data_IF_102851011502
#
_entry.id   IF_102851011502
#
_cell.length_a   1.000
_cell.length_b   1.000
_cell.length_c   1.000
_cell.angle_alpha   90.00
_cell.angle_beta   90.00
_cell.angle_gamma   90.00
#
_symmetry.space_group_name_H-M   'P 1'
#
loop_
_entity.id
_entity.type
_entity.pdbx_description
1 polymer ?
#
# COMPACT_ATOMS: atom_id res chain seq x y z
N UNK A 1 68.92 15.81 -19.70
CA UNK A 1 67.91 16.78 -19.78
C UNK A 1 67.24 16.32 -20.66
N UNK A 2 65.95 15.59 -19.46
CA UNK A 2 64.62 14.87 -19.82
C UNK A 2 63.77 15.44 -19.19
N UNK A 3 62.28 15.94 -20.18
CA UNK A 3 61.60 16.07 -20.73
C UNK A 3 60.18 16.70 -20.03
N UNK A 4 59.32 16.78 -21.29
CA UNK A 4 58.59 18.16 -20.71
C UNK A 4 57.22 17.34 -20.02
N UNK A 5 56.03 17.91 -20.21
CA UNK A 5 54.71 17.88 -19.55
C UNK A 5 53.90 16.73 -18.85
N UNK A 6 54.51 17.26 -17.52
CA UNK A 6 53.13 16.99 -16.56
C UNK A 6 51.44 17.28 -17.10
N UNK A 7 50.83 16.72 -17.57
CA UNK A 7 49.74 17.40 -18.22
C UNK A 7 48.80 16.87 -16.43
N UNK A 8 48.12 17.92 -16.40
CA UNK A 8 46.69 18.17 -15.25
C UNK A 8 45.78 16.98 -15.86
N UNK A 9 45.56 16.06 -14.41
CA UNK A 9 44.39 15.01 -14.14
C UNK A 9 43.31 16.21 -13.84
N UNK A 10 42.62 16.50 -14.59
CA UNK A 10 41.43 16.69 -14.86
C UNK A 10 40.23 15.71 -14.33
N UNK A 11 40.10 15.56 -12.58
CA UNK A 11 38.94 14.65 -12.54
C UNK A 11 37.82 14.77 -13.13
N UNK A 12 37.05 13.82 -14.46
CA UNK A 12 35.96 14.23 -14.66
C UNK A 12 34.93 13.45 -13.29
N UNK A 13 34.16 14.54 -12.90
CA UNK A 13 32.99 14.27 -12.36
C UNK A 13 31.80 13.84 -12.70
N UNK A 14 31.59 12.24 -12.92
CA UNK A 14 30.50 11.88 -13.65
C UNK A 14 28.92 12.64 -13.41
N UNK A 15 28.37 13.23 -14.05
CA UNK A 15 27.09 13.49 -13.78
C UNK A 15 26.02 12.49 -13.39
N UNK A 16 25.88 12.76 -12.10
CA UNK A 16 24.66 11.51 -11.33
C UNK A 16 22.91 11.84 -12.62
N UNK A 17 22.69 10.75 -12.71
CA UNK A 17 21.31 10.12 -13.29
C UNK A 17 20.74 9.90 -12.54
N UNK A 18 19.44 10.60 -12.42
CA UNK A 18 18.25 10.19 -11.58
C UNK A 18 17.96 8.68 -12.61
N UNK A 19 17.80 7.50 -11.51
CA UNK A 19 17.22 6.41 -12.29
C UNK A 19 16.09 6.41 -12.39
N UNK A 20 15.04 7.12 -13.35
CA UNK A 20 13.28 7.03 -13.69
C UNK A 20 13.47 5.61 -13.80
N UNK A 21 12.87 4.95 -12.75
CA UNK A 21 12.42 3.69 -12.45
C UNK A 21 11.08 4.11 -12.81
N UNK A 22 10.85 3.83 -13.91
CA UNK A 22 9.32 3.96 -14.34
C UNK A 22 9.05 2.83 -13.78
N UNK A 23 8.30 2.40 -12.92
CA UNK A 23 7.48 1.58 -12.06
C UNK A 23 6.17 1.07 -12.98
N UNK A 24 6.70 -0.05 -13.51
CA UNK A 24 5.11 -0.37 -14.78
C UNK A 24 4.33 -1.12 -13.77
N UNK A 25 3.27 -0.56 -14.43
CA UNK A 25 1.74 -1.05 -13.20
C UNK A 25 1.65 -2.23 -13.43
N UNK A 26 2.01 -3.32 -12.37
CA UNK A 26 1.30 -4.88 -12.71
C UNK A 26 0.04 -5.07 -13.02
N UNK A 27 -0.41 -4.57 -13.86
CA UNK A 27 -2.15 -5.45 -14.37
C UNK A 27 -1.49 -6.38 -14.40
N UNK A 28 -2.98 -7.06 -13.90
CA UNK A 28 -3.15 -8.40 -14.30
C UNK A 28 -3.09 -9.69 -13.24
N UNK A 29 -3.26 -9.78 -11.61
CA UNK A 29 -4.02 -10.81 -10.99
C UNK A 29 -5.41 -10.02 -10.96
N UNK A 30 -6.21 -9.34 -10.81
CA UNK A 30 -7.53 -9.55 -10.00
C UNK A 30 -7.86 -10.51 -9.29
N UNK A 31 -8.00 -10.64 -8.30
CA UNK A 31 -8.54 -11.85 -7.22
C UNK A 31 -9.93 -12.17 -8.29
N UNK A 32 -10.22 -12.78 -8.40
CA UNK A 32 -11.81 -13.27 -8.60
C UNK A 32 -12.60 -13.88 -7.23
N UNK A 33 -13.29 -13.02 -6.62
CA UNK A 33 -13.98 -12.98 -5.75
C UNK A 33 -14.99 -14.03 -5.86
N UNK A 34 -14.91 -15.51 -5.98
CA UNK A 34 -15.41 -16.98 -5.93
C UNK A 34 -15.53 -16.70 -4.20
N UNK A 35 -16.66 -16.67 -3.88
CA UNK A 35 -17.48 -16.60 -2.77
C UNK A 35 -17.48 -15.39 -1.88
N UNK A 36 -18.78 -14.48 -2.70
CA UNK A 36 -19.60 -13.65 -1.68
C UNK A 36 -19.93 -14.23 -0.55
N UNK A 37 -19.55 -14.37 0.46
CA UNK A 37 -20.02 -14.10 2.02
C UNK A 37 -21.02 -13.22 1.94
N UNK A 38 -22.40 -12.82 2.52
CA UNK A 38 -23.07 -11.83 2.01
C UNK A 38 -22.36 -10.73 2.39
N UNK A 39 -22.48 -9.36 1.89
CA UNK A 39 -22.14 -8.04 2.61
C UNK A 39 -22.92 -7.36 3.40
N UNK A 40 -24.20 -7.64 3.47
CA UNK A 40 -25.11 -7.34 4.88
C UNK A 40 -24.69 -7.70 6.14
N UNK A 41 -23.69 -8.60 6.60
CA UNK A 41 -22.82 -8.63 7.98
C UNK A 41 -22.55 -7.83 8.31
N UNK A 42 -21.77 -7.24 7.73
CA UNK A 42 -20.47 -6.06 7.63
C UNK A 42 -20.78 -4.62 8.62
N UNK A 43 -22.58 -4.29 8.19
CA UNK A 43 -22.27 -2.99 9.16
C UNK A 43 -22.11 -2.71 10.59
N UNK A 44 -22.42 -4.09 11.13
CA UNK A 44 -21.73 -4.38 12.66
C UNK A 44 -20.36 -4.68 13.32
N UNK A 45 -19.50 -4.75 12.12
CA UNK A 45 -17.95 -5.07 12.45
C UNK A 45 -17.30 -4.31 12.94
N UNK A 46 -17.62 -2.78 12.87
CA UNK A 46 -16.33 -2.17 13.45
C UNK A 46 -17.04 -0.92 14.81
N UNK A 47 -16.74 -0.96 15.63
CA UNK A 47 -17.02 0.07 16.61
C UNK A 47 -16.76 1.62 16.14
N UNK A 48 -16.57 2.13 15.11
CA UNK A 48 -16.94 3.34 14.31
C UNK A 48 -16.90 3.32 12.70
N UNK A 49 -17.92 4.36 12.55
CA UNK A 49 -18.35 4.98 11.36
C UNK A 49 -17.28 4.24 10.68
N UNK A 50 -17.56 3.78 9.64
CA UNK A 50 -16.39 3.59 8.09
C UNK A 50 -16.40 5.06 7.49
N UNK A 51 -15.42 5.65 7.01
CA UNK A 51 -15.42 6.30 5.98
C UNK A 51 -15.82 6.26 4.61
N UNK A 52 -16.48 7.26 4.31
CA UNK A 52 -17.23 6.78 2.73
C UNK A 52 -16.18 6.98 1.81
N UNK A 53 -14.65 7.21 2.08
CA UNK A 53 -13.58 6.64 1.10
C UNK A 53 -12.48 6.32 1.95
N UNK A 54 -11.97 5.68 0.67
CA UNK A 54 -10.09 5.27 0.90
C UNK A 54 -9.31 6.28 1.58
N UNK A 55 -9.61 7.52 0.75
CA UNK A 55 -8.41 8.29 1.54
C UNK A 55 -8.76 8.83 2.59
N UNK A 56 -10.03 9.27 3.06
CA UNK A 56 -10.54 9.58 4.44
C UNK A 56 -10.05 8.64 5.74
N UNK A 57 -10.45 6.53 5.65
CA UNK A 57 -9.97 5.82 6.18
C UNK A 57 -8.18 5.85 6.31
N UNK A 58 -7.52 5.90 5.34
CA UNK A 58 -6.15 6.01 5.56
C UNK A 58 -5.52 7.32 6.19
N UNK A 59 -6.23 8.73 6.28
CA UNK A 59 -6.14 9.74 6.81
C UNK A 59 -6.41 9.27 8.35
N UNK A 60 -7.03 8.60 8.60
CA UNK A 60 -7.63 8.14 10.02
C UNK A 60 -6.58 7.15 11.12
N UNK A 61 -5.79 6.59 10.06
CA UNK A 61 -4.32 5.80 10.59
C UNK A 61 -3.82 6.67 11.18
N UNK A 62 -2.98 5.95 12.25
CA UNK A 62 -1.62 6.80 13.02
C UNK A 62 -0.36 7.45 11.91
N UNK A 63 0.21 6.01 11.38
CA UNK A 63 1.25 6.06 10.12
C UNK A 63 0.33 6.57 8.96
N UNK A 64 -0.67 7.53 8.70
CA UNK A 64 -1.43 7.77 7.33
C UNK A 64 -0.23 7.71 6.49
N UNK A 65 0.91 8.80 6.57
CA UNK A 65 1.74 9.05 5.61
C UNK A 65 2.23 7.73 4.95
N UNK A 66 2.37 6.66 5.47
CA UNK A 66 3.24 5.61 5.10
C UNK A 66 2.19 4.53 4.58
N UNK A 67 0.94 4.97 4.39
CA UNK A 67 -0.20 4.05 4.15
C UNK A 67 -0.85 5.03 2.77
N UNK A 68 -0.90 6.13 2.88
CA UNK A 68 -1.57 6.80 1.75
C UNK A 68 -0.81 6.40 0.32
N UNK A 69 -0.06 6.43 -0.04
CA UNK A 69 0.73 5.86 -1.21
C UNK A 69 -0.48 4.57 -1.83
N UNK A 70 -1.42 3.80 -1.26
CA UNK A 70 -1.50 2.34 -1.44
C UNK A 70 -2.85 2.89 -1.56
N UNK A 71 -3.66 4.55 -1.69
CA UNK A 71 -4.65 5.11 -2.17
C UNK A 71 -5.35 4.38 -3.50
N UNK A 72 -4.79 4.63 -4.68
CA UNK A 72 -4.63 4.21 -5.70
C UNK A 72 -5.36 2.95 -5.69
N UNK A 73 -4.31 2.09 -5.18
CA UNK A 73 -4.18 0.43 -5.64
C UNK A 73 -5.43 -0.05 -4.76
N UNK A 74 -6.10 0.92 -3.70
CA UNK A 74 -7.01 0.29 -3.20
C UNK A 74 -8.63 0.89 -4.20
N UNK A 75 -8.43 1.96 -4.49
CA UNK A 75 -9.22 2.05 -5.41
C UNK A 75 -9.40 1.64 -6.57
N UNK A 76 -8.40 1.19 -7.31
CA UNK A 76 -8.72 0.41 -8.50
C UNK A 76 -9.04 -1.27 -8.23
N UNK A 77 -8.44 -1.55 -7.06
CA UNK A 77 -8.81 -3.30 -6.89
C UNK A 77 -10.21 -3.50 -5.97
N UNK A 78 -10.74 -1.80 -5.35
CA UNK A 78 -11.99 -2.62 -4.15
C UNK A 78 -13.04 -1.04 -4.68
N UNK A 79 -14.32 -1.45 -4.48
CA UNK A 79 -15.13 -0.31 -5.00
C UNK A 79 -15.34 0.14 -3.14
N UNK A 80 -15.11 -0.52 -2.13
CA UNK A 80 -15.52 0.04 -0.72
C UNK A 80 -14.62 -0.77 0.10
N UNK A 81 -14.47 0.40 1.80
CA UNK A 81 -14.14 -0.36 2.41
C UNK A 81 -15.11 -1.33 3.48
N UNK A 82 -16.25 -1.57 3.18
CA UNK A 82 -17.02 -2.76 3.80
C UNK A 82 -17.13 -3.84 2.40
N UNK A 83 -16.40 -3.57 1.20
CA UNK A 83 -15.83 -4.60 0.38
C UNK A 83 -14.88 -5.57 0.90
N UNK A 84 -13.44 -4.69 1.70
CA UNK A 84 -12.53 -4.85 2.31
C UNK A 84 -12.90 -5.69 3.68
N UNK A 85 -13.56 -5.40 4.35
CA UNK A 85 -14.05 -6.04 5.95
C UNK A 85 -14.70 -7.07 5.48
N UNK A 86 -15.56 -7.59 4.41
CA UNK A 86 -16.25 -8.80 3.95
C UNK A 86 -15.21 -9.40 3.83
N UNK A 87 -14.53 -9.21 3.01
CA UNK A 87 -13.46 -10.74 2.10
C UNK A 87 -12.27 -10.60 2.87
N UNK A 88 -11.87 -9.98 3.77
CA UNK A 88 -10.64 -10.01 4.07
C UNK A 88 -10.31 -9.62 5.55
N UNK A 89 -11.47 -9.13 6.57
CA UNK A 89 -11.02 -9.43 7.70
C UNK A 89 -12.22 -10.05 8.47
N UNK A 90 -12.19 -10.72 9.36
CA UNK A 90 -12.60 -11.65 10.45
C UNK A 90 -11.89 -11.39 11.86
N UNK A 91 -13.11 -10.93 12.75
CA UNK A 91 -12.61 -10.83 14.00
C UNK A 91 -12.07 -9.64 14.53
N UNK A 92 -11.67 -8.75 14.00
CA UNK A 92 -10.52 -7.82 13.91
C UNK A 92 -9.38 -8.44 13.51
N UNK A 93 -9.08 -9.54 12.80
CA UNK A 93 -7.84 -9.69 11.87
C UNK A 93 -8.03 -9.45 10.50
N UNK A 94 -6.70 -8.71 9.89
CA UNK A 94 -6.83 -8.93 8.64
C UNK A 94 -6.66 -9.83 8.01
N UNK A 95 -6.81 -10.72 6.69
CA UNK A 95 -6.02 -11.97 6.20
C UNK A 95 -5.34 -11.06 5.33
N UNK A 96 -3.81 -11.67 5.40
CA UNK A 96 -3.01 -11.73 4.11
C UNK A 96 -2.93 -11.50 3.22
N UNK A 97 -3.98 -12.30 2.48
CA UNK A 97 -4.03 -12.15 1.01
C UNK A 97 -4.81 -10.81 0.52
N UNK A 98 -5.28 -9.62 1.42
CA UNK A 98 -5.52 -8.37 1.64
C UNK A 98 -3.85 -7.23 1.08
N UNK A 99 -3.38 -7.66 1.75
CA UNK A 99 -1.84 -7.00 1.42
C UNK A 99 -1.39 -7.69 -0.03
N UNK A 100 -1.55 -9.16 -0.22
CA UNK A 100 -1.28 -9.35 -1.46
C UNK A 100 -1.68 -8.52 -2.71
N UNK A 101 -3.02 -8.34 -2.80
CA UNK A 101 -4.20 -8.52 -3.57
C UNK A 101 -3.34 -6.19 -3.95
N UNK A 102 -3.44 -5.61 -2.91
CA UNK A 102 -2.82 -4.08 -2.74
C UNK A 102 -1.68 -3.79 -2.79
N UNK A 103 -0.74 -5.09 -2.74
CA UNK A 103 0.97 -4.87 -2.96
C UNK A 103 1.68 -4.12 -2.05
N UNK A 104 0.87 -4.40 -0.54
CA UNK A 104 1.30 -4.23 0.18
C UNK A 104 2.73 -5.20 1.02
N UNK A 105 4.14 -5.01 0.55
CA UNK A 105 5.28 -5.74 0.82
C UNK A 105 5.56 -5.56 2.36
N UNK A 106 5.84 -4.29 2.80
CA UNK A 106 6.85 -3.83 3.64
C UNK A 106 5.81 -4.29 5.40
N UNK A 107 6.57 -5.23 6.29
CA UNK A 107 5.75 -5.55 7.47
C UNK A 107 5.26 -4.25 8.38
N UNK A 108 5.91 -2.97 8.78
CA UNK A 108 5.73 -1.94 8.96
C UNK A 108 4.24 -1.42 8.46
N UNK A 109 4.11 -1.43 7.00
CA UNK A 109 2.63 -1.14 6.96
C UNK A 109 1.84 -1.76 6.81
N UNK A 110 2.00 -3.17 6.89
CA UNK A 110 0.67 -4.35 7.31
C UNK A 110 0.47 -4.60 8.42
N UNK A 111 1.73 -4.01 9.61
CA UNK A 111 1.10 -3.27 10.69
C UNK A 111 0.12 -2.64 11.15
N UNK A 112 0.11 -1.20 10.45
CA UNK A 112 -0.44 -0.27 10.75
C UNK A 112 -2.37 -0.76 10.21
N UNK A 113 -2.27 -1.29 9.23
CA UNK A 113 -3.78 -1.75 8.80
C UNK A 113 -4.25 -3.03 9.81
N UNK A 114 -3.40 -4.17 10.38
CA UNK A 114 -3.67 -5.17 11.28
C UNK A 114 -4.43 -4.22 12.70
N UNK A 115 -2.84 -2.88 12.98
CA UNK A 115 -3.38 -2.27 14.68
C UNK A 115 -4.99 -1.63 14.71
N UNK A 116 -5.34 -0.90 12.65
CA UNK A 116 -6.41 -0.51 12.54
C UNK A 116 -8.12 -1.38 12.92
N UNK A 117 -7.61 -2.34 12.20
CA UNK A 117 -8.30 -3.34 12.17
C UNK A 117 -8.84 -4.03 13.84
N UNK A 118 -7.65 -4.37 14.11
CA UNK A 118 -7.98 -5.05 15.66
C UNK A 118 -8.64 -3.67 16.74
N UNK A 119 -8.31 -2.89 16.68
CA UNK A 119 -9.00 -1.66 17.64
C UNK A 119 -10.40 -1.43 17.15
N UNK A 120 -10.49 -1.38 16.21
CA UNK A 120 -11.54 -0.81 15.70
C UNK A 120 -12.95 -1.58 15.06
N UNK A 121 -12.35 -2.93 14.69
CA UNK A 121 -13.28 -3.94 14.28
C UNK A 121 -12.94 -5.49 15.23
N UNK A 122 -14.24 -6.18 15.30
CA UNK A 122 -14.44 -7.07 16.15
C UNK A 122 -15.39 -8.01 15.63
#
# INVERSE_FOLDING_TARGET
MMGDASLLAIGRTQPFQPDTRVQEPAASAAPEPRLAETAEDVRGRCSVPLPGSFKAWLQSMEDAQFVLPYHDALTSQFDSLEQILSLFVRAGEVDDRFFDAVGIQKLGHRRIFQKWFRSHCK
#
